data_IF_299554544368
#
_entry.id   IF_299554544368
#
_cell.length_a   1.000
_cell.length_b   1.000
_cell.length_c   1.000
_cell.angle_alpha   90.00
_cell.angle_beta   90.00
_cell.angle_gamma   90.00
#
_symmetry.space_group_name_H-M   'P 1'
#
loop_
_entity.id
_entity.type
_entity.pdbx_description
1 polymer ?
#
# COMPACT_ATOMS: atom_id res chain seq x y z
N UNK A 1 -36.37 2.66 -21.83
CA UNK A 1 -35.20 3.78 -21.22
C UNK A 1 -34.30 3.59 -19.85
N UNK A 2 -35.23 2.24 -18.86
CA UNK A 2 -34.50 1.89 -17.53
C UNK A 2 -33.41 0.81 -17.83
N UNK A 3 -33.58 0.03 -18.54
CA UNK A 3 -32.29 -0.96 -18.89
C UNK A 3 -31.13 -0.54 -19.04
N UNK A 4 -30.44 0.45 -19.62
CA UNK A 4 -29.58 1.31 -19.84
C UNK A 4 -29.18 1.91 -18.49
N UNK A 5 -30.06 2.33 -17.87
CA UNK A 5 -29.82 3.19 -16.28
C UNK A 5 -29.25 2.32 -15.20
N UNK A 6 -30.21 1.16 -15.03
CA UNK A 6 -29.69 -0.28 -14.44
C UNK A 6 -28.52 -0.92 -14.15
N UNK A 7 -28.22 -0.92 -15.84
CA UNK A 7 -26.48 -1.98 -16.34
C UNK A 7 -25.21 -0.70 -15.65
N UNK A 8 -26.23 0.40 -15.68
CA UNK A 8 -24.58 1.47 -15.28
C UNK A 8 -24.79 2.06 -13.74
N UNK A 9 -25.85 1.98 -13.53
CA UNK A 9 -26.06 1.60 -11.38
C UNK A 9 -25.82 0.18 -10.97
N UNK A 10 -25.04 -0.64 -11.63
CA UNK A 10 -24.68 -1.92 -10.94
C UNK A 10 -23.27 -1.71 -11.21
N UNK A 11 -22.67 -1.12 -12.54
CA UNK A 11 -21.48 -1.10 -12.78
C UNK A 11 -21.17 -0.12 -12.15
N UNK A 12 -21.47 1.21 -10.92
CA UNK A 12 -21.04 2.15 -10.54
C UNK A 12 -21.14 1.18 -8.87
N UNK A 13 -22.01 0.38 -8.71
CA UNK A 13 -21.98 -0.32 -7.64
C UNK A 13 -20.62 -1.13 -7.39
N UNK A 14 -20.17 -2.28 -8.31
CA UNK A 14 -19.06 -2.40 -7.93
C UNK A 14 -17.93 -2.20 -8.06
N UNK A 15 -17.98 -0.96 -8.92
CA UNK A 15 -16.71 -0.12 -8.56
C UNK A 15 -16.61 0.96 -7.34
N UNK A 16 -17.97 0.89 -6.40
CA UNK A 16 -17.46 1.30 -5.02
C UNK A 16 -17.21 0.46 -4.14
N UNK A 17 -17.23 -0.98 -4.68
CA UNK A 17 -16.96 -2.06 -3.47
C UNK A 17 -15.80 -2.31 -3.97
N UNK A 18 -15.00 -1.95 -4.90
CA UNK A 18 -13.85 -2.10 -5.11
C UNK A 18 -12.85 -1.28 -4.58
N UNK A 19 -13.37 -0.01 -4.26
CA UNK A 19 -12.91 1.47 -3.60
C UNK A 19 -13.58 1.30 -2.30
N UNK A 20 -14.60 0.05 -1.74
CA UNK A 20 -14.67 0.43 -0.29
C UNK A 20 -13.03 0.06 0.39
N UNK A 21 -13.41 0.76 1.62
CA UNK A 21 -12.05 0.70 2.70
C UNK A 21 -11.88 -0.29 3.05
N UNK A 22 -12.71 -1.34 3.19
CA UNK A 22 -12.79 -2.61 3.75
C UNK A 22 -11.79 -3.69 2.80
N UNK A 23 -11.65 -3.12 1.68
CA UNK A 23 -11.10 -3.86 0.71
C UNK A 23 -9.94 -3.29 0.16
N UNK A 24 -9.55 -2.07 0.23
CA UNK A 24 -8.45 -1.04 0.17
C UNK A 24 -7.40 -0.93 1.21
N UNK A 25 -8.02 -0.99 2.51
CA UNK A 25 -6.67 -1.04 3.83
C UNK A 25 -6.00 -2.71 3.48
N UNK A 26 -6.90 -3.72 3.59
CA UNK A 26 -5.91 -4.93 3.94
C UNK A 26 -4.66 -4.94 2.67
N UNK A 27 -5.09 -4.97 1.01
CA UNK A 27 -4.48 -4.72 0.15
C UNK A 27 -3.35 -3.80 0.24
N UNK A 28 -3.26 -2.66 0.89
CA UNK A 28 -2.30 -1.49 0.56
C UNK A 28 -1.48 -2.15 2.07
N UNK A 29 -2.24 -2.48 3.06
CA UNK A 29 -1.20 -3.20 4.47
C UNK A 29 -0.36 -4.35 4.09
N UNK A 30 -1.08 -5.33 3.01
CA UNK A 30 0.05 -6.52 2.36
C UNK A 30 1.04 -5.80 1.41
N UNK A 31 0.79 -4.77 0.82
CA UNK A 31 1.92 -3.91 0.10
C UNK A 31 2.71 -3.42 0.72
N UNK A 32 2.33 -2.64 1.73
CA UNK A 32 2.89 -2.00 2.78
C UNK A 32 4.63 -2.86 3.41
N UNK A 33 3.57 -3.69 4.17
CA UNK A 33 4.56 -5.00 5.16
C UNK A 33 5.57 -5.62 3.86
N UNK A 34 4.99 -5.80 3.17
CA UNK A 34 5.78 -6.43 2.10
C UNK A 34 7.69 -5.88 1.48
N UNK A 35 6.85 -4.57 1.41
CA UNK A 35 7.75 -3.53 0.88
C UNK A 35 8.95 -2.89 2.27
N UNK A 36 8.19 -2.81 3.20
CA UNK A 36 8.89 -2.97 4.62
C UNK A 36 9.85 -3.44 5.13
N UNK A 37 9.91 -5.12 4.11
CA UNK A 37 10.52 -6.44 4.79
C UNK A 37 11.95 -5.83 3.88
N UNK A 38 11.05 -5.81 2.33
CA UNK A 38 12.13 -5.63 1.47
C UNK A 38 13.37 -4.02 1.23
N UNK A 39 12.71 -3.14 2.21
CA UNK A 39 13.46 -1.51 2.19
C UNK A 39 14.17 -1.88 3.37
N UNK A 40 13.77 -2.50 4.28
CA UNK A 40 14.42 -2.57 5.94
C UNK A 40 16.16 -3.37 5.71
N UNK A 41 15.86 -4.62 4.76
CA UNK A 41 16.95 -5.10 4.68
C UNK A 41 17.91 -4.86 3.30
N UNK A 42 17.78 -3.61 3.02
CA UNK A 42 18.37 -2.69 1.83
C UNK A 42 18.78 -1.79 2.02
N UNK A 43 19.79 -1.99 3.27
CA UNK A 43 20.65 -0.53 3.94
C UNK A 43 21.86 0.22 3.31
N UNK A 44 22.13 1.07 3.22
CA UNK A 44 23.40 1.27 2.20
C UNK A 44 24.12 2.52 3.91
N UNK A 45 24.33 3.26 3.72
CA UNK A 45 24.97 4.03 4.66
C UNK A 45 25.05 3.46 5.88
N UNK A 46 24.14 2.82 6.61
CA UNK A 46 24.41 2.51 8.56
C UNK A 46 25.29 1.16 7.82
N UNK A 47 25.49 0.27 6.60
CA UNK A 47 26.33 -0.66 7.23
C UNK A 47 27.52 -0.60 6.34
N UNK A 48 28.21 0.88 6.53
CA UNK A 48 29.56 0.84 5.49
C UNK A 48 30.47 1.35 6.82
N UNK A 49 31.92 1.13 6.43
CA UNK A 49 32.75 1.25 7.26
C UNK A 49 32.68 3.32 7.32
N UNK A 50 32.00 4.05 6.76
CA UNK A 50 32.33 5.78 7.04
C UNK A 50 31.15 5.87 8.08
N UNK A 51 30.32 5.01 8.27
CA UNK A 51 29.48 4.91 9.83
C UNK A 51 29.93 4.70 10.57
N UNK A 52 29.62 6.05 12.03
CA UNK A 52 31.12 5.91 13.15
C UNK A 52 30.17 6.18 14.60
N UNK A 53 28.83 6.41 14.00
CA UNK A 53 27.25 6.32 14.81
C UNK A 53 27.34 4.81 15.55
N UNK A 54 26.40 4.84 16.55
CA UNK A 54 25.61 3.89 16.78
C UNK A 54 23.89 3.28 16.61
N UNK A 55 23.60 4.35 15.09
CA UNK A 55 22.17 4.56 14.86
C UNK A 55 21.51 5.56 15.15
N UNK A 56 22.01 6.57 16.19
CA UNK A 56 21.23 7.78 17.04
C UNK A 56 22.12 9.12 16.56
N UNK A 57 21.67 10.20 17.27
CA UNK A 57 22.46 11.70 17.39
C UNK A 57 22.69 12.07 18.19
N UNK A 58 23.49 11.18 18.99
CA UNK A 58 24.57 11.38 19.94
C UNK A 58 25.80 10.49 19.70
#
# INVERSE_FOLDING_TARGET
MGLKYINQRHFIQTFQNMLDLKVILPILTILFTVSCLFFGTRNGFYDTDKYHGNGSAH
#
